data_IF_926245864345
#
_entry.id   IF_926245864345
#
_cell.length_a   1.000
_cell.length_b   1.000
_cell.length_c   1.000
_cell.angle_alpha   90.00
_cell.angle_beta   90.00
_cell.angle_gamma   90.00
#
_symmetry.space_group_name_H-M   'P 1'
#
loop_
_entity.id
_entity.type
_entity.pdbx_description
1 polymer ?
#
# COMPACT_ATOMS: atom_id res chain seq x y z
N UNK A 1 6.32 -14.10 36.11
CA UNK A 1 5.75 -13.07 35.40
C UNK A 1 6.12 -13.01 33.81
N UNK A 2 5.28 -13.86 33.23
CA UNK A 2 6.05 -14.05 31.53
C UNK A 2 5.85 -12.94 30.69
N UNK A 3 6.55 -12.55 30.34
CA UNK A 3 6.30 -10.93 29.58
C UNK A 3 6.28 -11.96 27.96
N UNK A 4 4.98 -11.37 27.75
CA UNK A 4 4.98 -11.71 26.00
C UNK A 4 5.20 -10.90 25.21
N UNK A 5 6.48 -11.25 24.50
CA UNK A 5 7.15 -10.15 23.59
C UNK A 5 6.42 -10.52 22.59
N UNK A 6 5.73 -9.19 21.96
CA UNK A 6 4.41 -9.26 20.79
C UNK A 6 5.29 -9.48 19.27
N UNK A 7 6.54 -9.50 19.60
CA UNK A 7 7.32 -9.28 18.18
C UNK A 7 8.45 -10.27 18.13
N UNK A 8 8.13 -11.17 16.95
CA UNK A 8 9.40 -12.33 16.91
C UNK A 8 10.33 -11.56 16.10
N UNK A 9 11.11 -11.56 16.67
CA UNK A 9 12.60 -10.98 16.38
C UNK A 9 13.12 -11.42 14.93
N UNK A 10 12.75 -12.61 14.84
CA UNK A 10 13.07 -13.96 13.70
C UNK A 10 12.52 -13.54 12.38
N UNK A 11 11.27 -12.98 12.03
CA UNK A 11 10.56 -12.98 10.79
C UNK A 11 11.60 -12.02 10.23
N UNK A 12 11.30 -12.02 8.91
CA UNK A 12 11.75 -10.68 8.10
C UNK A 12 10.86 -9.25 7.80
N UNK A 13 11.58 -8.08 7.50
CA UNK A 13 10.56 -7.03 7.23
C UNK A 13 9.61 -7.22 6.02
N UNK A 14 8.73 -7.11 6.02
CA UNK A 14 7.69 -7.67 4.47
C UNK A 14 6.54 -6.49 4.74
N UNK A 15 5.87 -6.31 3.91
CA UNK A 15 4.62 -6.12 3.17
C UNK A 15 3.79 -7.49 3.62
N UNK A 16 2.82 -7.48 4.44
CA UNK A 16 2.04 -7.86 5.18
C UNK A 16 0.71 -7.81 4.01
N UNK A 17 0.26 -6.75 4.12
CA UNK A 17 -0.98 -6.48 3.27
C UNK A 17 -1.20 -4.81 2.95
N UNK A 18 -1.74 -4.68 1.71
CA UNK A 18 -2.44 -3.63 1.07
C UNK A 18 -3.68 -3.10 0.78
N UNK A 19 -4.49 -2.47 1.18
CA UNK A 19 -5.69 -2.03 0.54
C UNK A 19 -5.98 -0.53 0.12
N UNK A 20 -6.27 -0.74 -0.98
CA UNK A 20 -7.01 0.82 -1.71
C UNK A 20 -8.49 0.71 -1.93
N UNK A 21 -8.84 1.76 -1.35
CA UNK A 21 -10.65 2.34 -1.47
C UNK A 21 -10.20 3.59 -2.47
N UNK A 22 -10.71 3.78 -3.64
CA UNK A 22 -11.40 4.92 -3.95
C UNK A 22 -12.28 5.79 -3.83
N UNK A 23 -12.01 6.96 -3.44
CA UNK A 23 -13.14 7.99 -2.73
C UNK A 23 -14.69 8.17 -3.81
N UNK A 24 -15.97 8.17 -3.38
CA UNK A 24 -16.51 8.27 -4.39
C UNK A 24 -16.33 9.26 -5.29
N UNK A 25 -15.77 10.35 -5.10
CA UNK A 25 -15.40 11.32 -6.25
C UNK A 25 -14.23 10.72 -7.39
N UNK A 26 -13.82 9.23 -6.64
CA UNK A 26 -12.60 9.17 -7.91
C UNK A 26 -11.43 9.78 -8.16
N UNK A 27 -11.02 10.85 -7.81
CA UNK A 27 -10.07 11.37 -7.58
C UNK A 27 -9.17 11.46 -6.41
N UNK A 28 -9.54 10.61 -5.45
CA UNK A 28 -8.70 10.06 -4.07
C UNK A 28 -8.69 8.76 -4.11
N UNK A 29 -7.43 8.67 -3.65
CA UNK A 29 -7.56 6.73 -3.08
C UNK A 29 -7.24 7.25 -1.67
N UNK A 30 -8.22 6.11 -0.79
CA UNK A 30 -7.74 5.68 0.60
C UNK A 30 -6.21 4.62 0.56
N UNK A 31 -5.12 4.74 0.81
CA UNK A 31 -4.41 3.81 0.88
C UNK A 31 -3.99 3.70 2.43
N UNK A 32 -3.88 1.91 2.47
CA UNK A 32 -3.66 1.21 3.87
C UNK A 32 -2.78 0.32 3.38
N UNK A 33 -1.53 0.04 4.26
CA UNK A 33 -0.37 -1.02 4.60
C UNK A 33 -0.60 -1.33 5.44
N UNK A 34 -0.16 -2.40 5.88
CA UNK A 34 0.27 -2.87 7.13
C UNK A 34 1.92 -4.07 7.01
N UNK A 35 3.33 -3.26 7.42
CA UNK A 35 4.20 -3.64 7.58
C UNK A 35 4.51 -5.31 8.44
N UNK A 36 5.21 -6.01 8.82
CA UNK A 36 5.72 -6.90 9.79
C UNK A 36 6.71 -5.55 10.83
N UNK A 37 6.24 -6.41 11.86
CA UNK A 37 7.17 -5.16 12.63
C UNK A 37 8.17 -5.59 12.97
N UNK A 38 9.42 -4.74 12.95
CA UNK A 38 10.59 -5.12 13.29
C UNK A 38 11.73 -4.08 13.84
N UNK A 39 12.06 -4.54 14.64
CA UNK A 39 13.14 -3.56 16.58
C UNK A 39 13.90 -3.06 15.10
N UNK A 40 13.61 -1.65 15.63
CA UNK A 40 15.15 -0.37 14.78
C UNK A 40 15.38 -0.49 13.04
N UNK A 41 14.33 -1.29 12.60
CA UNK A 41 14.34 -0.80 11.47
C UNK A 41 13.24 0.17 10.76
N UNK A 42 13.81 1.03 9.82
CA UNK A 42 13.08 2.48 9.26
C UNK A 42 12.77 2.22 8.05
N UNK A 43 11.63 1.65 7.31
CA UNK A 43 12.25 1.19 6.03
C UNK A 43 11.34 2.88 5.42
N UNK A 44 12.01 2.65 4.02
CA UNK A 44 10.96 3.73 3.34
C UNK A 44 10.64 2.91 2.04
N UNK A 45 9.20 4.00 1.83
CA UNK A 45 7.75 3.14 1.42
C UNK A 45 7.58 4.16 -0.15
N UNK A 46 7.81 3.62 -1.05
CA UNK A 46 7.90 4.12 -2.19
C UNK A 46 6.32 3.75 -2.77
N UNK A 47 5.16 4.25 -3.30
CA UNK A 47 3.92 4.14 -3.84
C UNK A 47 3.76 4.77 -4.94
N UNK A 48 3.69 4.00 -6.06
CA UNK A 48 3.25 4.33 -7.25
C UNK A 48 2.12 3.71 -7.41
N UNK A 49 0.92 4.83 -7.88
CA UNK A 49 -0.11 4.68 -9.10
C UNK A 49 -0.39 5.39 -10.07
N UNK A 50 -0.85 4.50 -11.48
CA UNK A 50 -0.60 4.44 -12.88
C UNK A 50 -2.03 4.13 -13.08
N UNK A 51 -2.48 4.88 -14.31
CA UNK A 51 -3.27 3.79 -15.39
C UNK A 51 -2.41 3.21 -16.44
N UNK A 52 -3.10 1.90 -15.99
CA UNK A 52 -2.55 0.86 -17.33
C UNK A 52 -2.10 1.18 -18.81
N UNK A 53 -3.52 2.08 -19.44
CA UNK A 53 -3.45 2.53 -20.64
C UNK A 53 -3.10 3.95 -20.84
N UNK A 54 -2.72 4.91 -20.14
CA UNK A 54 -2.34 6.21 -20.27
C UNK A 54 -1.87 6.67 -18.78
N UNK A 55 -1.75 8.43 -19.13
CA UNK A 55 -1.38 9.15 -17.97
C UNK A 55 -2.63 9.31 -16.91
N UNK A 56 -3.11 8.87 -16.17
CA UNK A 56 -3.59 9.04 -14.51
C UNK A 56 -2.69 8.31 -13.95
N UNK A 57 -2.15 9.42 -12.76
CA UNK A 57 -1.11 8.63 -11.32
C UNK A 57 -0.86 9.65 -10.38
N UNK A 58 -0.36 9.28 -9.30
CA UNK A 58 0.62 9.88 -8.37
C UNK A 58 1.72 9.01 -7.54
N UNK A 59 2.48 9.55 -6.73
CA UNK A 59 3.27 8.94 -6.07
C UNK A 59 3.48 9.23 -5.06
N UNK A 60 3.83 8.58 -3.94
CA UNK A 60 3.96 9.40 -2.41
C UNK A 60 5.33 8.33 -2.08
N UNK A 61 6.32 8.84 -1.34
CA UNK A 61 7.67 8.59 -0.87
C UNK A 61 7.42 8.48 0.44
N UNK A 62 7.72 8.02 1.57
CA UNK A 62 7.80 7.85 2.80
C UNK A 62 9.28 7.82 3.21
N UNK A 63 10.41 7.94 3.86
CA UNK A 63 11.65 7.70 4.10
C UNK A 63 11.83 7.48 5.75
N UNK A 64 12.16 6.40 6.17
CA UNK A 64 12.73 6.03 7.41
C UNK A 64 11.05 6.38 8.09
N UNK A 65 10.31 5.25 7.93
CA UNK A 65 8.96 4.99 8.21
C UNK A 65 8.71 3.99 9.72
N UNK A 66 8.65 4.77 11.36
CA UNK A 66 8.58 4.26 12.10
C UNK A 66 7.27 3.15 12.24
N UNK A 67 6.25 3.73 11.68
CA UNK A 67 5.21 2.66 12.28
C UNK A 67 4.66 1.50 11.23
N UNK A 68 4.29 0.14 11.94
CA UNK A 68 3.70 -0.86 11.42
C UNK A 68 2.27 -0.60 10.13
N UNK A 69 1.31 0.77 10.92
CA UNK A 69 0.54 0.92 9.81
C UNK A 69 0.65 2.15 8.75
N UNK A 70 0.73 2.21 7.71
CA UNK A 70 0.39 3.29 6.67
C UNK A 70 -0.67 3.66 6.76
N UNK A 71 -1.49 4.98 6.81
CA UNK A 71 -2.34 5.36 6.29
C UNK A 71 -2.75 6.53 5.58
N UNK A 72 -2.64 6.42 4.30
CA UNK A 72 -2.71 7.60 3.17
C UNK A 72 -3.36 8.41 2.74
N UNK A 73 -4.08 9.38 1.57
CA UNK A 73 -4.67 9.39 0.70
C UNK A 73 -4.10 10.21 -0.37
N UNK A 74 -4.34 9.40 -1.41
CA UNK A 74 -3.40 9.63 -2.77
C UNK A 74 -4.21 10.41 -3.75
N UNK A 75 -3.82 11.29 -4.11
CA UNK A 75 -4.88 12.27 -5.05
C UNK A 75 -4.64 12.11 -6.39
N UNK A 76 -4.96 11.59 -7.10
CA UNK A 76 -4.87 11.45 -8.44
C UNK A 76 -5.09 12.66 -9.44
N UNK A 77 -4.11 13.24 -10.48
CA UNK A 77 -3.89 13.98 -11.21
C UNK A 77 -4.99 14.38 -12.64
N UNK A 78 -5.60 12.97 -13.15
CA UNK A 78 -6.26 13.27 -14.53
C UNK A 78 -6.85 11.91 -14.01
N UNK A 79 -7.88 11.60 -13.13
CA UNK A 79 -8.19 9.69 -12.82
C UNK A 79 -9.20 10.10 -14.04
N UNK A 80 -9.38 8.68 -14.56
CA UNK A 80 -10.65 8.06 -15.34
C UNK A 80 -11.35 6.73 -14.85
N UNK A 81 -12.19 7.33 -14.40
CA UNK A 81 -13.74 6.51 -13.80
C UNK A 81 -13.38 5.03 -14.79
N UNK A 82 -13.47 3.58 -13.81
CA UNK A 82 -13.39 2.25 -14.71
C UNK A 82 -12.35 2.17 -15.83
N UNK A 83 -11.43 2.76 -15.89
CA UNK A 83 -10.07 2.36 -16.14
C UNK A 83 -9.26 1.70 -15.00
N UNK A 84 -8.50 0.95 -15.58
CA UNK A 84 -7.70 -0.22 -14.58
C UNK A 84 -6.26 0.61 -14.40
N UNK A 85 -5.94 0.59 -12.91
CA UNK A 85 -4.72 0.85 -12.53
C UNK A 85 -4.02 0.26 -12.16
N UNK A 86 -2.68 0.41 -11.83
CA UNK A 86 -1.58 -0.69 -11.15
C UNK A 86 -1.20 0.29 -10.07
N UNK A 87 -1.21 -0.16 -8.95
CA UNK A 87 -0.07 -0.33 -7.80
C UNK A 87 1.08 -0.83 -7.43
N UNK A 88 2.13 -0.05 -7.08
CA UNK A 88 3.64 -0.81 -7.12
C UNK A 88 3.98 0.07 -5.92
N UNK A 89 4.32 -0.75 -4.62
CA UNK A 89 4.88 -0.29 -3.98
C UNK A 89 6.01 -0.85 -3.77
N UNK A 90 7.31 -0.24 -2.91
CA UNK A 90 8.86 -0.96 -3.31
C UNK A 90 9.61 -0.28 -1.47
N UNK A 91 9.82 -1.51 -1.16
CA UNK A 91 10.03 -1.16 0.09
C UNK A 91 11.47 -1.25 0.14
N UNK A 92 12.28 -0.46 0.38
CA UNK A 92 13.72 0.11 0.77
C UNK A 92 14.54 0.33 2.45
N UNK A 93 15.62 -0.13 2.57
CA UNK A 93 16.43 -0.12 3.80
C UNK A 93 17.85 1.01 3.59
N UNK A 94 17.80 2.22 4.33
CA UNK A 94 18.93 2.84 4.53
C UNK A 94 18.87 4.14 3.06
N UNK A 95 19.67 5.26 3.23
CA UNK A 95 19.72 6.05 2.58
C UNK A 95 20.73 5.74 1.00
N UNK A 96 20.72 6.34 -0.37
CA UNK A 96 21.47 6.70 -1.05
C UNK A 96 23.09 7.01 -1.10
N UNK A 97 23.65 5.98 -1.48
CA UNK A 97 23.56 5.40 -2.22
C UNK A 97 23.49 3.84 -1.93
N UNK A 98 23.97 3.80 -0.67
CA UNK A 98 23.75 2.15 0.31
C UNK A 98 22.69 1.36 0.35
N UNK A 99 21.51 2.44 -0.58
CA UNK A 99 20.00 1.83 -0.57
C UNK A 99 19.53 0.65 -0.76
N UNK A 100 19.35 -0.28 0.48
CA UNK A 100 18.97 -1.99 -0.29
C UNK A 100 17.52 -2.16 -0.53
N UNK A 101 16.99 -2.67 -1.60
CA UNK A 101 15.74 -3.03 -1.80
C UNK A 101 15.53 -4.28 -1.25
N UNK A 102 14.63 -4.44 -0.21
CA UNK A 102 13.60 -5.72 0.78
C UNK A 102 12.51 -6.01 -0.04
N UNK A 103 11.67 -5.42 -0.53
CA UNK A 103 10.23 -5.98 -1.45
C UNK A 103 9.53 -4.91 -2.37
N UNK A 104 9.35 -5.89 -3.35
CA UNK A 104 8.26 -5.30 -4.22
C UNK A 104 6.84 -6.08 -4.32
N UNK A 105 5.30 -4.86 -4.18
CA UNK A 105 4.67 -5.78 -4.51
C UNK A 105 3.97 -5.12 -5.40
N UNK A 106 3.04 -5.40 -6.12
CA UNK A 106 2.72 -5.25 -7.86
C UNK A 106 1.19 -5.74 -7.90
N UNK A 107 -0.13 -4.79 -8.35
CA UNK A 107 -1.10 -5.21 -7.97
C UNK A 107 -2.19 -4.59 -8.62
N UNK A 108 -2.99 -4.95 -9.44
CA UNK A 108 -4.00 -3.62 -10.51
C UNK A 108 -5.48 -3.88 -10.01
N UNK A 109 -6.20 -2.99 -10.18
CA UNK A 109 -7.33 -2.45 -9.66
C UNK A 109 -8.53 -1.42 -10.47
N UNK A 110 -9.61 -1.61 -10.77
CA UNK A 110 -10.52 -0.70 -11.34
C UNK A 110 -10.45 0.44 -10.33
N UNK A 111 -10.56 1.50 -11.33
CA UNK A 111 -11.18 2.67 -10.77
C UNK A 111 -12.37 2.93 -10.50
N UNK A 112 -12.89 2.23 -9.47
CA UNK A 112 -14.28 2.05 -8.85
C UNK A 112 -14.57 2.11 -7.86
N UNK A 113 -16.08 3.16 -6.69
CA UNK A 113 -16.16 3.07 -5.72
C UNK A 113 -16.30 2.03 -4.80
N UNK A 114 -15.79 1.92 -3.82
CA UNK A 114 -16.13 0.89 -3.12
C UNK A 114 -16.14 1.38 -1.69
N UNK A 115 -17.19 1.32 -0.74
CA UNK A 115 -17.56 1.61 0.59
C UNK A 115 -17.37 1.11 1.63
N UNK A 116 -16.02 1.23 2.19
CA UNK A 116 -15.26 0.68 2.84
C UNK A 116 -16.33 0.77 4.68
N UNK A 117 -17.08 1.56 4.78
CA UNK A 117 -17.94 2.34 5.83
C UNK A 117 -18.86 1.62 5.56
N UNK A 118 -19.77 0.75 4.52
CA UNK A 118 -20.48 -0.41 4.63
C UNK A 118 -19.63 -1.96 4.14
N UNK A 119 -18.70 -2.06 4.42
CA UNK A 119 -18.07 -3.37 4.58
C UNK A 119 -17.43 -3.67 3.28
N UNK A 120 -17.64 -3.14 2.22
CA UNK A 120 -17.18 -3.64 0.97
C UNK A 120 -15.76 -3.79 1.01
N UNK A 121 -14.81 -4.91 0.16
CA UNK A 121 -13.46 -5.19 0.27
C UNK A 121 -12.91 -4.28 -0.54
N UNK A 122 -12.17 -3.88 -0.19
CA UNK A 122 -11.03 -2.96 -0.94
C UNK A 122 -10.47 -3.61 -2.09
N UNK A 123 -9.34 -2.93 -2.77
CA UNK A 123 -8.24 -4.01 -3.64
C UNK A 123 -6.74 -3.56 -3.03
N UNK A 124 -6.20 -4.94 -3.51
CA UNK A 124 -4.98 -5.05 -2.95
C UNK A 124 -4.48 -6.50 -2.74
N UNK A 125 -3.23 -6.28 -1.91
CA UNK A 125 -2.61 -6.99 -1.77
C UNK A 125 -3.07 -8.06 -0.47
N UNK A 126 -3.26 -9.67 -0.42
CA UNK A 126 -3.19 -10.32 0.46
C UNK A 126 -4.83 -9.73 1.08
N UNK A 127 -5.30 -9.63 0.18
CA UNK A 127 -6.68 -8.99 0.93
C UNK A 127 -7.83 -9.97 -0.05
N UNK A 128 -9.32 -11.05 0.59
CA UNK A 128 -9.57 -11.98 0.24
C UNK A 128 -9.88 -11.12 -1.18
N UNK A 129 -10.19 -12.33 -2.32
CA UNK A 129 -10.71 -11.76 -3.51
C UNK A 129 -12.12 -11.63 -3.39
N UNK A 130 -12.71 -10.56 -4.29
CA UNK A 130 -14.26 -10.23 -3.79
C UNK A 130 -15.10 -11.85 -4.66
N UNK A 131 -15.60 -12.39 -3.78
CA UNK A 131 -16.34 -13.65 -4.39
C UNK A 131 -17.45 -12.77 -5.68
N UNK A 132 -17.32 -13.15 -6.77
CA UNK A 132 -18.02 -13.25 -7.96
C UNK A 132 -19.29 -13.83 -7.22
N UNK A 133 -19.88 -12.69 -7.16
CA UNK A 133 -21.65 -13.57 -7.42
C UNK A 133 -22.37 -13.34 -8.76
#
# INVERSE_FOLDING_TARGET
MSTISLVQPDEPLRIQKILIFPYPDLKRLWFRMQLQAQPNQQPNIDIDVAAVDGPAGNSLAFVAYDDTYLDATIHLKEPHPGSLYQCVVDLSLGLPPDMEHVEQVKFEFPLEFRDAENGADGFGYDCPDPVSA
#
